data_IF_756260786391
#
_entry.id   IF_756260786391
#
_cell.length_a   1.000
_cell.length_b   1.000
_cell.length_c   1.000
_cell.angle_alpha   90.00
_cell.angle_beta   90.00
_cell.angle_gamma   90.00
#
_symmetry.space_group_name_H-M   'P 1'
#
loop_
_entity.id
_entity.type
_entity.pdbx_description
1 polymer ?
#
# COMPACT_ATOMS: atom_id res chain seq x y z
N UNK A 1 140.50 -7.40 13.15
CA UNK A 1 140.16 -8.46 13.50
C UNK A 1 139.02 -8.33 14.00
N UNK A 2 138.72 -7.26 14.99
CA UNK A 2 137.92 -7.23 15.84
C UNK A 2 136.70 -6.09 15.45
N UNK A 3 137.22 -5.12 14.73
CA UNK A 3 136.24 -4.57 13.56
C UNK A 3 136.02 -5.27 12.76
N UNK A 4 136.21 -5.97 11.78
CA UNK A 4 135.57 -7.39 10.95
C UNK A 4 133.93 -7.68 11.59
N UNK A 5 134.78 -8.57 12.27
CA UNK A 5 133.65 -9.20 13.46
C UNK A 5 132.51 -8.08 14.10
N UNK A 6 132.36 -6.90 13.86
CA UNK A 6 131.52 -5.84 14.79
C UNK A 6 130.81 -5.99 13.05
N UNK A 7 131.34 -5.32 12.04
CA UNK A 7 130.49 -4.95 10.77
C UNK A 7 129.59 -6.29 10.47
N UNK A 8 129.93 -7.72 10.48
CA UNK A 8 129.80 -8.76 10.52
C UNK A 8 128.35 -9.20 11.23
N UNK A 9 128.64 -8.45 12.55
CA UNK A 9 127.24 -8.80 13.62
C UNK A 9 126.18 -8.04 13.04
N UNK A 10 126.74 -6.32 12.67
CA UNK A 10 126.24 -5.43 12.47
C UNK A 10 125.10 -5.92 11.38
N UNK A 11 125.85 -6.26 10.44
CA UNK A 11 125.38 -6.79 9.04
C UNK A 11 123.98 -7.58 9.58
N UNK A 12 124.21 -8.63 10.13
CA UNK A 12 123.73 -9.71 10.47
C UNK A 12 122.44 -9.38 11.63
N UNK A 13 122.40 -8.53 12.38
CA UNK A 13 121.18 -7.92 12.59
C UNK A 13 120.27 -7.20 11.74
N UNK A 14 121.25 -6.31 11.20
CA UNK A 14 120.19 -5.49 9.93
C UNK A 14 119.23 -6.74 8.66
N UNK A 15 119.83 -7.46 9.10
CA UNK A 15 119.20 -8.76 7.85
C UNK A 15 117.95 -9.44 8.79
N UNK A 16 118.35 -9.38 9.74
CA UNK A 16 117.30 -10.14 10.49
C UNK A 16 116.39 -9.05 11.25
N UNK A 17 116.26 -8.33 11.10
CA UNK A 17 115.42 -6.85 11.67
C UNK A 17 114.61 -6.78 10.11
N UNK A 18 115.05 -6.63 8.93
CA UNK A 18 114.55 -6.49 8.02
C UNK A 18 113.68 -7.64 7.72
N UNK A 19 114.02 -9.33 8.03
CA UNK A 19 113.58 -10.22 7.72
C UNK A 19 112.12 -10.21 8.55
N UNK A 20 112.00 -9.70 9.64
CA UNK A 20 111.24 -9.86 10.43
C UNK A 20 110.75 -8.55 10.09
N UNK A 21 110.53 -7.53 9.67
CA UNK A 21 109.83 -6.48 8.94
C UNK A 21 108.94 -7.17 8.15
N UNK A 22 109.67 -7.90 6.75
CA UNK A 22 108.81 -8.62 5.69
C UNK A 22 107.85 -9.36 6.21
N UNK A 23 108.33 -10.11 7.64
CA UNK A 23 107.10 -11.10 8.35
C UNK A 23 106.16 -10.05 8.79
N UNK A 24 106.37 -9.24 9.49
CA UNK A 24 105.59 -8.60 9.82
C UNK A 24 104.20 -7.75 8.67
N UNK A 25 105.17 -7.78 7.80
CA UNK A 25 104.43 -6.46 6.57
C UNK A 25 103.33 -8.00 5.88
N UNK A 26 103.81 -9.16 5.92
CA UNK A 26 102.60 -10.23 5.26
C UNK A 26 101.97 -10.65 6.23
N UNK A 27 102.53 -10.40 7.76
CA UNK A 27 101.35 -10.79 8.41
C UNK A 27 100.05 -9.50 8.77
N UNK A 28 100.55 -8.60 8.61
CA UNK A 28 99.64 -7.37 8.42
C UNK A 28 99.18 -7.48 7.07
N UNK A 29 99.59 -7.66 5.91
CA UNK A 29 98.86 -8.03 4.82
C UNK A 29 97.65 -8.97 4.71
N UNK A 30 97.90 -10.30 5.51
CA UNK A 30 97.45 -11.35 5.91
C UNK A 30 95.76 -10.55 6.33
N UNK A 31 96.14 -10.16 7.65
CA UNK A 31 95.28 -9.20 8.71
C UNK A 31 94.41 -8.62 7.81
N UNK A 32 94.76 -7.69 6.54
CA UNK A 32 94.04 -6.52 6.22
C UNK A 32 92.99 -7.54 4.85
N UNK A 33 93.81 -8.83 4.25
CA UNK A 33 93.07 -9.80 3.62
C UNK A 33 91.74 -9.52 4.43
N UNK A 34 91.58 -10.05 5.49
CA UNK A 34 90.17 -10.39 6.58
C UNK A 34 89.04 -9.29 6.82
N UNK A 35 89.57 -8.03 6.39
CA UNK A 35 88.73 -6.77 6.20
C UNK A 35 88.53 -6.83 4.69
N UNK A 36 88.78 -7.62 3.69
CA UNK A 36 87.92 -7.44 2.27
C UNK A 36 86.97 -7.81 2.25
N UNK A 37 86.57 -8.26 2.68
CA UNK A 37 84.94 -8.59 3.20
C UNK A 37 83.78 -7.41 3.66
N UNK A 38 84.45 -6.42 3.97
CA UNK A 38 83.61 -5.29 4.86
C UNK A 38 83.22 -4.45 3.56
N UNK A 39 83.80 -4.50 2.41
CA UNK A 39 83.40 -3.90 1.00
C UNK A 39 82.02 -4.26 0.93
N UNK A 40 81.50 -5.70 1.18
CA UNK A 40 80.29 -6.42 0.89
C UNK A 40 79.38 -5.63 1.96
N UNK A 41 79.74 -5.38 3.20
CA UNK A 41 78.73 -4.77 4.20
C UNK A 41 77.90 -3.98 3.70
N UNK A 42 78.06 -2.13 2.45
CA UNK A 42 77.29 -1.81 2.06
C UNK A 42 76.26 -2.08 0.86
N UNK A 43 77.40 -3.31 0.20
CA UNK A 43 76.24 -3.66 -0.66
C UNK A 43 75.46 -4.52 -0.01
N UNK A 44 75.50 -5.48 0.77
CA UNK A 44 74.59 -6.36 1.94
C UNK A 44 73.71 -5.45 2.48
N UNK A 45 73.79 -3.97 2.80
CA UNK A 45 72.70 -2.83 3.27
C UNK A 45 72.03 -2.12 2.25
N UNK A 46 72.47 -2.71 1.03
CA UNK A 46 71.73 -1.15 -0.24
C UNK A 46 70.92 -2.64 -0.61
N UNK A 47 71.45 -4.23 -0.72
CA UNK A 47 70.34 -5.39 -1.14
C UNK A 47 69.59 -5.22 -0.07
N UNK A 48 69.52 -5.34 1.74
CA UNK A 48 68.74 -5.42 2.33
C UNK A 48 67.57 -4.02 2.54
N UNK A 49 68.09 -2.86 1.97
CA UNK A 49 67.01 -1.52 1.57
C UNK A 49 66.38 -1.83 0.44
N UNK A 50 67.18 -2.18 -0.84
CA UNK A 50 65.97 -2.44 -2.02
C UNK A 50 65.34 -3.93 -1.67
N UNK A 51 65.61 -4.78 -0.65
CA UNK A 51 64.25 -5.38 -0.31
C UNK A 51 63.56 -5.34 0.59
N UNK A 52 64.05 -4.39 1.44
CA UNK A 52 62.62 -3.19 2.69
C UNK A 52 62.02 -2.47 2.19
N UNK A 53 62.43 -1.69 0.79
CA UNK A 53 61.54 -0.65 -0.11
C UNK A 53 60.85 -1.74 -1.04
N UNK A 54 60.84 -2.63 -1.46
CA UNK A 54 60.41 -3.72 -2.56
C UNK A 54 59.20 -4.18 -1.77
N UNK A 55 59.46 -4.66 -0.52
CA UNK A 55 58.31 -5.29 0.41
C UNK A 55 57.58 -3.80 1.04
N UNK A 56 57.70 -3.03 1.47
CA UNK A 56 56.95 -1.49 1.68
C UNK A 56 55.91 -1.02 0.19
N UNK A 57 56.24 -1.19 -0.57
CA UNK A 57 56.06 -1.35 -2.67
C UNK A 57 55.03 -2.50 -2.63
N UNK A 58 55.03 -3.13 -1.84
CA UNK A 58 53.90 -4.78 -2.29
C UNK A 58 53.10 -4.67 -1.03
N UNK A 59 53.66 -3.87 0.28
CA UNK A 59 52.78 -3.78 1.33
C UNK A 59 51.93 -2.77 0.92
N UNK A 60 52.29 -1.58 0.74
CA UNK A 60 51.43 -0.51 0.11
C UNK A 60 50.62 -0.62 -1.14
N UNK A 61 50.72 -1.52 -1.95
CA UNK A 61 49.80 -2.37 -2.89
C UNK A 61 48.62 -3.00 -1.83
N UNK A 62 49.16 -3.46 -1.21
CA UNK A 62 48.19 -4.73 -0.45
C UNK A 62 46.55 -3.45 -0.08
N UNK A 63 47.86 -2.76 1.09
CA UNK A 63 46.49 -2.20 2.07
C UNK A 63 45.84 -1.60 0.99
N UNK A 64 46.33 -0.36 -0.35
CA UNK A 64 45.31 0.29 -1.30
C UNK A 64 44.44 -1.25 -1.59
N UNK A 65 44.78 -2.00 -2.04
CA UNK A 65 43.98 -3.10 -2.40
C UNK A 65 42.45 -3.66 -0.93
N UNK A 66 42.93 -3.55 -0.03
CA UNK A 66 41.91 -3.84 1.09
C UNK A 66 41.19 -2.64 1.54
N UNK A 67 41.79 -1.37 1.56
CA UNK A 67 40.77 -0.46 1.46
C UNK A 67 40.15 0.02 -0.01
N UNK A 68 40.20 -0.36 -1.04
CA UNK A 68 39.22 -0.84 -2.38
C UNK A 68 38.43 -1.53 -1.89
N UNK A 69 38.82 -2.89 -1.54
CA UNK A 69 37.86 -4.19 -1.27
C UNK A 69 36.87 -3.88 0.13
N UNK A 70 37.53 -3.12 0.88
CA UNK A 70 36.46 -2.67 2.37
C UNK A 70 35.44 -1.69 2.04
N UNK A 71 35.56 -0.49 1.06
CA UNK A 71 34.80 0.33 0.19
C UNK A 71 33.86 -0.41 -0.36
N UNK A 72 33.93 -1.05 -1.40
CA UNK A 72 33.11 -2.34 -1.75
C UNK A 72 32.42 -2.41 -1.33
N UNK A 73 32.99 -3.44 -0.42
CA UNK A 73 32.01 -4.37 0.94
C UNK A 73 31.11 -3.65 1.59
N UNK A 74 31.21 -1.99 1.49
CA UNK A 74 30.46 -1.26 2.80
C UNK A 74 29.16 -0.74 1.82
N UNK A 75 30.08 -0.58 0.45
CA UNK A 75 28.14 0.04 -0.74
C UNK A 75 28.01 -1.37 -0.93
N UNK A 76 28.29 -2.16 -0.94
CA UNK A 76 27.33 -3.54 -1.33
C UNK A 76 26.21 -3.82 -0.03
N UNK A 77 27.00 -3.54 1.66
CA UNK A 77 25.97 -3.95 2.46
C UNK A 77 24.91 -2.69 2.52
N UNK A 78 25.16 -1.49 2.09
CA UNK A 78 24.42 -1.00 2.11
C UNK A 78 23.16 -0.47 0.95
N UNK A 79 23.82 -1.24 -0.28
CA UNK A 79 22.45 -1.80 -1.12
C UNK A 79 21.86 -2.63 -0.73
N UNK A 80 22.66 -4.21 0.39
CA UNK A 80 22.15 -4.87 0.95
C UNK A 80 20.76 -4.55 1.48
N UNK A 81 21.10 -3.59 2.45
CA UNK A 81 20.14 -3.27 3.78
C UNK A 81 19.29 -2.44 2.98
N UNK A 82 18.80 -1.65 2.00
CA UNK A 82 18.32 -1.39 0.75
C UNK A 82 16.99 -2.17 0.62
N UNK A 83 17.83 -3.35 0.16
CA UNK A 83 17.29 -4.28 -0.83
C UNK A 83 16.11 -5.27 0.62
N UNK A 84 16.71 -5.50 1.40
CA UNK A 84 16.28 -5.93 2.68
C UNK A 84 15.22 -5.55 3.28
N UNK A 85 15.19 -3.50 3.62
CA UNK A 85 14.04 -3.24 3.59
C UNK A 85 12.85 -3.16 2.63
N UNK A 86 12.80 -3.02 1.31
CA UNK A 86 12.43 -3.28 -0.10
C UNK A 86 11.30 -4.35 0.06
N UNK A 87 12.49 -5.57 0.81
CA UNK A 87 12.02 -6.84 0.69
C UNK A 87 10.92 -6.99 2.32
N UNK A 88 11.55 -6.47 3.58
CA UNK A 88 10.21 -6.31 4.39
C UNK A 88 8.95 -5.68 4.42
N UNK A 89 9.17 -4.27 3.52
CA UNK A 89 7.77 -3.60 3.06
C UNK A 89 7.10 -4.49 2.40
N UNK A 90 7.43 -4.93 1.20
CA UNK A 90 6.97 -5.62 0.17
C UNK A 90 6.11 -7.14 1.14
N UNK A 91 7.06 -7.44 2.67
CA UNK A 91 6.10 -8.79 3.28
C UNK A 91 4.93 -8.12 3.88
N UNK A 92 4.54 -7.06 4.29
CA UNK A 92 3.57 -6.68 4.76
C UNK A 92 2.21 -6.42 3.31
N UNK A 93 2.72 -6.60 2.31
CA UNK A 93 1.83 -6.71 1.03
C UNK A 93 2.01 -4.98 0.26
N UNK A 94 2.95 -4.15 0.31
CA UNK A 94 2.87 -2.92 0.08
C UNK A 94 3.67 -3.60 -1.23
N UNK A 95 3.16 -3.48 -2.50
CA UNK A 95 3.77 -3.14 -4.04
C UNK A 95 4.43 -1.91 -4.10
N UNK A 96 5.38 -1.52 -4.44
CA UNK A 96 5.78 -0.30 -4.33
C UNK A 96 5.62 -0.46 -6.41
N UNK A 97 4.90 0.28 -6.70
CA UNK A 97 4.36 0.61 -8.35
C UNK A 97 5.88 0.81 -9.08
N UNK A 98 6.18 -0.05 -10.19
CA UNK A 98 6.88 0.19 -11.26
C UNK A 98 6.77 1.40 -11.99
N UNK A 99 5.70 1.35 -12.58
CA UNK A 99 4.88 1.68 -13.03
C UNK A 99 3.66 3.20 -12.56
N UNK A 100 3.89 4.61 -13.00
CA UNK A 100 2.79 5.40 -12.58
C UNK A 100 2.19 5.59 -13.40
N UNK A 101 1.57 5.03 -14.35
CA UNK A 101 0.89 5.65 -15.54
C UNK A 101 -0.88 6.08 -15.07
N UNK A 102 -1.21 7.56 -15.61
CA UNK A 102 -2.57 7.74 -14.61
C UNK A 102 -4.09 7.50 -15.02
N UNK A 103 -4.00 6.30 -15.76
CA UNK A 103 -5.13 5.95 -16.92
C UNK A 103 -4.87 4.45 -17.27
N UNK A 104 -5.88 3.45 -16.57
CA UNK A 104 -5.86 2.23 -17.26
C UNK A 104 -5.41 1.77 -18.84
N UNK A 105 -6.07 3.06 -19.54
CA UNK A 105 -5.79 2.56 -20.83
C UNK A 105 -4.19 2.93 -21.59
N UNK A 106 -3.54 3.20 -20.42
CA UNK A 106 -1.62 3.33 -20.60
C UNK A 106 -1.53 2.04 -20.22
N UNK A 107 -1.82 1.10 -19.41
CA UNK A 107 -1.55 0.19 -18.84
C UNK A 107 -1.51 -0.89 -20.04
N UNK A 108 -2.90 -0.95 -20.46
CA UNK A 108 -3.44 -1.57 -22.09
C UNK A 108 -2.22 -1.53 -22.87
N UNK A 109 -2.21 -0.36 -23.62
CA UNK A 109 -0.76 -0.22 -24.34
C UNK A 109 0.46 -0.32 -24.32
N UNK A 110 0.78 -0.05 -23.48
CA UNK A 110 2.17 -0.66 -22.55
C UNK A 110 2.09 -2.16 -23.06
N UNK A 111 1.06 -3.14 -21.83
CA UNK A 111 1.15 -4.61 -22.17
C UNK A 111 1.12 -4.83 -23.35
N UNK A 112 -0.09 -4.33 -24.82
CA UNK A 112 0.48 -4.57 -25.87
C UNK A 112 1.75 -4.64 -26.97
N UNK A 113 2.63 -3.34 -26.42
CA UNK A 113 3.63 -3.26 -26.89
C UNK A 113 4.61 -3.85 -26.52
N UNK A 114 4.21 -4.46 -24.98
CA UNK A 114 5.15 -5.47 -24.80
C UNK A 114 4.62 -6.98 -25.49
N UNK A 115 3.78 -7.17 -25.52
CA UNK A 115 3.58 -8.38 -26.24
C UNK A 115 3.95 -8.77 -27.75
N UNK A 116 3.86 -7.35 -28.21
CA UNK A 116 4.68 -7.10 -29.74
C UNK A 116 5.92 -7.38 -29.57
N UNK A 117 6.71 -6.90 -28.61
CA UNK A 117 7.67 -7.06 -28.42
C UNK A 117 8.12 -8.43 -28.19
N UNK A 118 7.52 -9.57 -27.47
CA UNK A 118 8.02 -10.42 -27.28
C UNK A 118 7.46 -11.44 -28.61
N UNK A 119 6.84 -10.92 -29.25
CA UNK A 119 6.29 -11.21 -30.88
C UNK A 119 7.65 -11.43 -31.42
N UNK A 120 8.21 -9.88 -31.78
CA UNK A 120 9.37 -9.49 -32.52
C UNK A 120 10.91 -10.45 -32.02
N UNK A 121 10.82 -10.88 -31.01
CA UNK A 121 11.97 -11.58 -30.20
C UNK A 121 11.39 -13.34 -30.90
N UNK A 122 10.41 -13.66 -31.01
CA UNK A 122 10.12 -15.08 -31.29
C UNK A 122 10.39 -15.23 -32.95
N UNK A 123 9.94 -14.40 -33.57
CA UNK A 123 10.14 -14.29 -35.00
C UNK A 123 11.35 -13.95 -35.40
N UNK A 124 12.34 -13.20 -34.92
CA UNK A 124 13.71 -13.04 -34.96
C UNK A 124 14.55 -14.22 -34.31
N UNK A 125 14.10 -15.77 -33.49
CA UNK A 125 14.60 -16.56 -33.08
C UNK A 125 15.94 -16.13 -32.12
N UNK A 126 15.28 -14.77 -31.29
CA UNK A 126 16.03 -14.35 -30.63
C UNK A 126 15.93 -14.63 -28.64
N UNK A 127 14.45 -15.11 -28.78
CA UNK A 127 14.02 -15.64 -27.45
C UNK A 127 14.53 -16.79 -26.93
N UNK A 128 15.05 -17.63 -27.88
CA UNK A 128 15.98 -18.84 -27.26
C UNK A 128 17.16 -19.31 -28.34
N UNK A 129 18.34 -19.58 -27.87
CA UNK A 129 19.22 -19.81 -28.77
C UNK A 129 19.78 -21.35 -28.53
N UNK A 130 20.32 -21.56 -29.65
CA UNK A 130 21.10 -22.68 -29.06
C UNK A 130 22.29 -22.80 -29.71
N UNK A 131 23.56 -22.66 -28.86
CA UNK A 131 24.70 -22.34 -29.18
C UNK A 131 25.45 -23.35 -30.50
N UNK A 132 24.85 -24.41 -30.60
CA UNK A 132 25.39 -25.62 -31.44
C UNK A 132 24.49 -25.73 -32.76
N UNK A 133 25.05 -25.94 -33.92
CA UNK A 133 24.86 -26.93 -34.84
C UNK A 133 24.75 -28.06 -35.22
N UNK A 134 23.43 -28.47 -34.79
CA UNK A 134 23.53 -29.72 -34.48
C UNK A 134 23.01 -30.69 -35.98
N UNK A 135 23.82 -31.85 -36.51
CA UNK A 135 23.33 -32.88 -37.80
C UNK A 135 22.77 -33.91 -37.36
N UNK A 136 21.47 -34.31 -38.00
CA UNK A 136 20.61 -35.71 -37.83
C UNK A 136 20.83 -36.46 -39.06
N UNK A 137 21.61 -37.85 -38.76
CA UNK A 137 21.19 -38.26 -39.85
C UNK A 137 22.60 -38.10 -40.81
N UNK A 138 23.55 -37.05 -40.76
CA UNK A 138 24.48 -36.47 -41.58
C UNK A 138 23.57 -35.26 -42.42
N UNK A 139 22.92 -34.97 -42.13
CA UNK A 139 22.17 -33.75 -42.72
C UNK A 139 22.02 -32.29 -41.84
N UNK A 140 22.73 -31.00 -41.94
CA UNK A 140 22.58 -29.83 -41.43
C UNK A 140 20.93 -29.36 -41.30
N UNK A 141 20.66 -29.71 -42.50
CA UNK A 141 18.84 -29.09 -42.95
C UNK A 141 18.20 -30.26 -41.70
N UNK A 142 18.07 -31.02 -41.72
CA UNK A 142 17.46 -31.85 -40.64
C UNK A 142 17.46 -31.94 -39.58
N UNK A 143 18.74 -31.34 -39.10
CA UNK A 143 19.54 -30.67 -37.44
C UNK A 143 18.93 -29.68 -37.37
N UNK A 144 18.69 -28.66 -38.15
CA UNK A 144 17.82 -27.13 -38.08
C UNK A 144 16.60 -27.41 -37.87
N UNK A 145 16.13 -28.19 -38.40
CA UNK A 145 14.38 -28.45 -38.03
C UNK A 145 14.34 -28.79 -36.67
N UNK A 146 15.15 -29.89 -36.53
CA UNK A 146 14.71 -30.77 -34.84
C UNK A 146 15.40 -29.67 -33.71
N UNK A 147 16.19 -28.60 -34.03
CA UNK A 147 16.53 -27.82 -33.00
C UNK A 147 15.39 -26.76 -33.33
N UNK A 148 14.84 -26.02 -34.09
CA UNK A 148 13.32 -25.21 -34.06
C UNK A 148 12.27 -26.08 -33.57
N UNK A 149 12.10 -27.08 -33.71
CA UNK A 149 11.13 -27.46 -33.03
C UNK A 149 11.12 -27.66 -31.45
N UNK A 150 12.32 -28.01 -31.07
CA UNK A 150 12.87 -27.98 -29.44
C UNK A 150 12.51 -26.73 -29.22
N UNK A 151 13.46 -25.64 -29.47
CA UNK A 151 12.98 -24.26 -29.65
C UNK A 151 11.66 -23.90 -29.10
N UNK A 152 10.86 -24.48 -30.24
CA UNK A 152 9.33 -24.14 -29.68
C UNK A 152 8.56 -25.11 -28.60
N UNK A 153 9.28 -26.19 -28.64
CA UNK A 153 9.22 -27.08 -27.25
C UNK A 153 9.12 -25.78 -25.77
N UNK A 154 10.42 -25.26 -25.81
CA UNK A 154 11.27 -25.19 -24.85
C UNK A 154 10.21 -23.55 -24.57
N UNK A 155 10.12 -22.80 -25.39
CA UNK A 155 9.53 -21.51 -25.75
C UNK A 155 7.47 -21.97 -24.73
N UNK A 156 6.64 -22.81 -25.67
CA UNK A 156 5.87 -23.43 -25.34
C UNK A 156 5.51 -23.59 -23.65
N UNK A 157 6.69 -24.15 -23.03
CA UNK A 157 6.98 -25.00 -21.44
C UNK A 157 6.59 -23.95 -20.56
N UNK A 158 7.53 -22.58 -21.35
CA UNK A 158 7.67 -21.66 -20.56
C UNK A 158 6.92 -20.56 -20.66
N UNK A 159 5.90 -20.24 -21.87
CA UNK A 159 5.09 -19.16 -21.90
C UNK A 159 4.15 -20.02 -21.38
N UNK A 160 3.24 -21.47 -21.21
CA UNK A 160 2.23 -22.13 -20.23
C UNK A 160 2.63 -21.67 -19.39
N UNK A 161 3.89 -21.66 -18.54
CA UNK A 161 4.16 -21.37 -16.92
C UNK A 161 3.72 -19.90 -16.39
N UNK A 162 4.32 -18.76 -17.50
CA UNK A 162 4.27 -17.39 -17.68
C UNK A 162 2.94 -16.91 -17.59
N UNK A 163 1.82 -17.43 -18.71
CA UNK A 163 0.73 -17.24 -18.67
C UNK A 163 -0.04 -17.94 -17.65
N UNK A 164 0.11 -18.81 -16.93
CA UNK A 164 -0.40 -19.21 -15.88
C UNK A 164 -0.07 -18.89 -14.52
N UNK A 165 1.00 -17.91 -14.23
CA UNK A 165 1.30 -16.88 -13.36
C UNK A 165 0.37 -15.57 -13.47
N UNK A 166 1.00 -15.47 -14.23
CA UNK A 166 -0.13 -13.86 -14.96
C UNK A 166 -1.21 -13.90 -14.46
N UNK A 167 -2.34 -15.21 -15.34
CA UNK A 167 -3.70 -15.20 -15.26
C UNK A 167 -4.24 -14.93 -13.14
N UNK A 168 -2.94 -15.65 -12.67
CA UNK A 168 -3.72 -15.84 -11.49
C UNK A 168 -2.97 -14.55 -10.93
N UNK A 169 -2.51 -13.08 -10.84
CA UNK A 169 -2.22 -12.43 -10.07
C UNK A 169 -2.56 -11.45 -9.51
N UNK A 170 -3.23 -11.21 -8.04
CA UNK A 170 -3.38 -10.28 -7.58
C UNK A 170 -2.56 -9.44 -6.67
N UNK A 171 -3.72 -8.47 -5.91
CA UNK A 171 -2.51 -7.41 -4.76
C UNK A 171 -1.49 -7.77 -4.07
N UNK A 172 -1.38 -8.89 -3.82
CA UNK A 172 -0.37 -9.67 -2.55
C UNK A 172 0.35 -10.80 -2.90
N UNK A 173 0.11 -10.99 -4.18
CA UNK A 173 1.03 -12.56 -4.71
C UNK A 173 1.92 -12.17 -5.90
N UNK A 174 2.19 -10.91 -6.39
CA UNK A 174 3.33 -10.59 -7.38
C UNK A 174 4.70 -11.23 -6.98
N UNK A 175 5.42 -10.62 -6.34
CA UNK A 175 6.24 -11.25 -5.75
C UNK A 175 6.85 -12.81 -6.27
N UNK A 176 6.01 -13.59 -5.26
CA UNK A 176 5.48 -15.01 -5.51
C UNK A 176 5.69 -15.67 -6.50
N UNK A 177 5.08 -14.60 -7.32
CA UNK A 177 4.68 -15.38 -9.09
C UNK A 177 5.74 -15.04 -9.42
N UNK A 178 6.61 -13.47 -9.42
CA UNK A 178 7.81 -13.50 -10.20
C UNK A 178 8.93 -14.72 -9.58
N UNK A 179 8.78 -14.92 -8.59
CA UNK A 179 9.81 -16.08 -8.04
C UNK A 179 9.67 -17.36 -8.76
N UNK A 180 8.16 -17.31 -8.95
CA UNK A 180 7.78 -19.05 -10.03
C UNK A 180 7.74 -18.67 -11.24
N UNK A 181 8.24 -17.28 -12.45
CA UNK A 181 8.36 -17.31 -13.29
C UNK A 181 9.33 -17.61 -13.63
N UNK A 182 10.85 -17.03 -12.76
CA UNK A 182 12.28 -17.41 -12.16
C UNK A 182 12.22 -18.73 -12.33
N UNK A 183 12.13 -19.27 -11.08
CA UNK A 183 12.28 -20.92 -11.13
C UNK A 183 12.01 -21.96 -12.48
N UNK A 184 11.39 -21.11 -12.74
CA UNK A 184 10.37 -21.55 -13.99
C UNK A 184 11.75 -21.48 -15.42
N UNK A 185 12.47 -20.56 -15.12
CA UNK A 185 12.86 -20.47 -16.19
C UNK A 185 14.51 -20.94 -15.88
N UNK A 186 14.85 -21.48 -14.86
CA UNK A 186 15.79 -21.77 -14.20
C UNK A 186 15.86 -23.50 -14.75
N UNK A 187 14.72 -23.64 -13.90
CA UNK A 187 14.46 -25.52 -14.41
C UNK A 187 14.25 -25.67 -15.79
N UNK A 188 13.50 -24.94 -16.79
CA UNK A 188 13.40 -25.52 -18.46
C UNK A 188 14.50 -25.04 -18.70
N UNK A 189 15.54 -23.84 -18.87
CA UNK A 189 16.90 -23.80 -19.12
C UNK A 189 17.51 -25.02 -18.56
N UNK A 190 18.25 -25.71 -17.45
CA UNK A 190 18.38 -26.76 -16.89
C UNK A 190 18.24 -28.14 -17.40
N UNK A 191 16.72 -27.98 -18.03
CA UNK A 191 16.31 -29.36 -18.79
C UNK A 191 17.06 -29.60 -20.38
N UNK A 192 16.99 -27.92 -20.82
CA UNK A 192 17.59 -27.94 -21.95
C UNK A 192 18.60 -28.06 -22.61
N UNK A 193 19.58 -27.80 -21.45
CA UNK A 193 21.15 -27.19 -21.43
C UNK A 193 21.90 -28.83 -22.43
N UNK A 194 21.30 -29.85 -22.17
CA UNK A 194 21.65 -31.31 -23.00
C UNK A 194 21.53 -30.80 -24.35
N UNK A 195 20.55 -30.12 -24.82
CA UNK A 195 20.46 -29.43 -26.47
C UNK A 195 21.26 -28.68 -26.38
N UNK A 196 21.86 -27.81 -25.58
CA UNK A 196 22.90 -26.77 -25.61
C UNK A 196 22.01 -25.47 -26.28
N UNK A 197 20.62 -25.39 -25.58
CA UNK A 197 19.55 -24.36 -25.79
C UNK A 197 19.28 -23.76 -24.68
N UNK A 198 18.84 -22.39 -24.52
CA UNK A 198 18.68 -21.66 -23.77
C UNK A 198 17.89 -20.58 -23.84
N UNK A 199 16.90 -20.26 -23.13
CA UNK A 199 16.04 -18.96 -22.97
C UNK A 199 16.96 -17.85 -22.71
N UNK A 200 16.49 -16.61 -23.57
CA UNK A 200 17.91 -15.38 -23.07
C UNK A 200 17.06 -14.61 -22.06
N UNK A 201 17.88 -14.03 -20.93
CA UNK A 201 17.45 -13.26 -20.38
C UNK A 201 16.61 -12.10 -20.30
N UNK A 202 16.74 -11.44 -21.94
CA UNK A 202 16.22 -10.17 -22.03
C UNK A 202 14.12 -10.74 -22.39
N UNK A 203 13.93 -12.15 -22.64
CA UNK A 203 12.96 -12.50 -22.80
C UNK A 203 12.21 -12.83 -21.59
N UNK A 204 13.15 -13.38 -20.65
CA UNK A 204 12.40 -13.76 -19.17
C UNK A 204 11.84 -12.02 -18.96
N UNK A 205 12.64 -11.07 -19.18
CA UNK A 205 12.30 -9.57 -18.23
C UNK A 205 11.19 -9.23 -18.98
N UNK A 206 10.67 -9.24 -20.34
CA UNK A 206 9.67 -9.15 -20.84
C UNK A 206 9.06 -9.81 -20.54
N UNK A 207 9.12 -10.96 -19.55
CA UNK A 207 7.55 -11.77 -18.84
C UNK A 207 7.50 -11.28 -17.64
N UNK A 208 8.63 -10.68 -16.90
CA UNK A 208 8.80 -10.20 -15.93
C UNK A 208 7.80 -8.71 -15.79
N UNK A 209 8.26 -7.91 -16.65
CA UNK A 209 7.44 -6.86 -17.22
C UNK A 209 5.83 -6.72 -17.67
N UNK A 210 6.03 -8.14 -17.93
CA UNK A 210 4.49 -8.19 -18.38
C UNK A 210 3.13 -8.63 -17.09
N UNK A 211 4.07 -9.34 -16.32
CA UNK A 211 3.92 -9.65 -15.04
C UNK A 211 2.98 -8.21 -13.89
N UNK A 212 4.28 -7.79 -14.00
CA UNK A 212 4.41 -5.99 -13.24
C UNK A 212 2.77 -5.22 -13.59
N UNK A 213 3.04 -4.88 -14.81
CA UNK A 213 1.89 -4.57 -15.75
C UNK A 213 0.39 -5.05 -15.24
N UNK A 214 0.55 -6.19 -15.73
CA UNK A 214 -1.10 -7.21 -15.34
C UNK A 214 -1.27 -6.66 -13.82
N UNK A 215 0.13 -6.93 -12.86
CA UNK A 215 -1.02 -6.40 -11.68
C UNK A 215 -1.37 -4.98 -11.18
N UNK A 216 0.02 -3.61 -11.76
CA UNK A 216 -0.49 -2.45 -11.60
C UNK A 216 -2.05 -2.23 -12.49
N UNK A 217 -2.17 -2.59 -13.35
CA UNK A 217 -3.65 -2.57 -14.66
C UNK A 217 -4.47 -2.98 -13.99
N UNK A 218 -5.14 -4.66 -12.63
CA UNK A 218 -5.93 -4.85 -11.88
C UNK A 218 -6.22 -4.04 -10.69
N UNK A 219 -4.99 -3.30 -10.78
CA UNK A 219 -5.26 -2.92 -9.65
C UNK A 219 -6.12 -1.24 -9.73
N UNK A 220 -5.38 -0.62 -11.00
CA UNK A 220 -5.97 0.81 -11.49
C UNK A 220 -7.60 0.37 -11.84
N UNK A 221 -7.49 -0.50 -12.16
CA UNK A 221 -9.22 -0.89 -13.04
C UNK A 221 -10.10 -1.09 -11.70
N UNK A 222 -9.36 -1.75 -10.32
CA UNK A 222 -10.03 -2.00 -9.18
C UNK A 222 -10.36 -0.43 -8.74
N UNK A 223 -9.38 0.48 -9.23
CA UNK A 223 -9.84 1.60 -7.90
C UNK A 223 -10.78 2.87 -8.94
N UNK A 224 -10.64 2.21 -10.61
CA UNK A 224 -11.15 2.86 -11.51
C UNK A 224 -13.37 2.45 -11.25
N UNK A 225 -13.26 0.97 -11.33
CA UNK A 225 -14.31 0.65 -11.02
C UNK A 225 -15.62 0.82 -9.81
N UNK A 226 -14.24 0.98 -8.58
CA UNK A 226 -14.69 1.75 -7.35
C UNK A 226 -15.24 3.10 -7.10
N UNK A 227 -14.77 3.87 -7.99
CA UNK A 227 -15.12 5.32 -8.51
C UNK A 227 -16.11 5.79 -9.46
N UNK A 228 -16.57 4.76 -10.16
CA UNK A 228 -17.83 4.51 -11.12
C UNK A 228 -18.98 4.16 -10.13
N UNK A 229 -18.85 3.26 -9.12
CA UNK A 229 -19.69 2.75 -8.56
C UNK A 229 -19.92 3.84 -7.37
N UNK A 230 -19.29 4.54 -6.55
CA UNK A 230 -19.78 5.70 -6.15
C UNK A 230 -20.23 6.76 -6.64
N UNK A 231 -20.16 7.46 -7.78
CA UNK A 231 -20.80 8.24 -8.83
C UNK A 231 -21.59 8.08 -8.66
N UNK A 232 -22.06 6.86 -9.25
CA UNK A 232 -23.48 6.37 -9.22
C UNK A 232 -24.06 6.07 -8.01
N UNK A 233 -23.71 6.00 -7.30
CA UNK A 233 -24.65 5.85 -5.65
C UNK A 233 -25.00 7.15 -5.24
N UNK A 234 -23.70 8.18 -5.41
CA UNK A 234 -23.97 9.66 -4.80
C UNK A 234 -25.53 9.78 -6.21
N UNK A 235 -24.97 9.96 -7.29
CA UNK A 235 -26.21 10.22 -8.42
C UNK A 235 -27.46 9.41 -8.30
N UNK A 236 -27.66 8.45 -7.41
CA UNK A 236 -29.15 7.53 -7.05
C UNK A 236 -29.76 8.26 -6.09
N UNK A 237 -28.62 8.95 -4.74
CA UNK A 237 -28.98 9.62 -3.88
C UNK A 237 -30.07 10.74 -3.33
N UNK A 238 -28.78 11.51 -4.45
CA UNK A 238 -28.94 12.93 -4.89
C UNK A 238 -30.19 13.21 -5.99
N UNK A 239 -30.61 12.21 -7.21
CA UNK A 239 -31.71 11.52 -7.63
C UNK A 239 -33.46 11.87 -6.88
N UNK A 240 -32.98 10.86 -6.01
CA UNK A 240 -34.07 10.29 -4.85
C UNK A 240 -34.59 11.48 -4.26
N UNK A 241 -33.45 12.23 -3.12
CA UNK A 241 -33.49 13.57 -2.69
C UNK A 241 -34.15 14.57 -3.73
N UNK A 242 -33.66 14.84 -4.84
CA UNK A 242 -34.38 15.67 -5.47
C UNK A 242 -35.62 15.65 -5.75
N UNK A 243 -35.97 14.30 -6.38
CA UNK A 243 -37.73 13.60 -6.44
C UNK A 243 -38.27 13.60 -5.33
N UNK A 244 -37.93 13.60 -4.33
CA UNK A 244 -38.78 13.61 -2.91
C UNK A 244 -38.71 15.58 -2.60
N UNK A 245 -38.02 16.11 -2.83
CA UNK A 245 -38.27 17.77 -2.89
C UNK A 245 -38.90 18.65 -4.29
N UNK A 246 -39.34 17.60 -5.01
CA UNK A 246 -40.12 17.78 -6.38
C UNK A 246 -41.29 17.42 -6.21
N UNK A 247 -41.92 16.49 -5.68
CA UNK A 247 -42.65 15.43 -5.03
C UNK A 247 -43.69 16.83 -3.85
N UNK A 248 -43.02 16.45 -3.26
CA UNK A 248 -43.18 17.69 -2.21
C UNK A 248 -43.47 18.99 -2.75
N UNK A 249 -42.34 19.62 -3.11
CA UNK A 249 -43.32 20.61 -4.11
C UNK A 249 -44.52 20.93 -4.99
N UNK A 250 -44.69 19.76 -5.44
CA UNK A 250 -46.02 20.03 -6.41
C UNK A 250 -47.15 19.20 -5.50
N UNK A 251 -47.07 18.50 -4.46
CA UNK A 251 -48.40 18.55 -3.54
C UNK A 251 -48.06 19.26 -3.00
N UNK A 252 -47.56 20.62 -2.26
CA UNK A 252 -47.79 21.96 -1.81
C UNK A 252 -48.47 23.12 -2.57
N UNK A 253 -48.35 22.75 -3.85
CA UNK A 253 -48.49 23.79 -5.04
C UNK A 253 -50.47 23.36 -5.57
N UNK A 254 -50.61 21.98 -5.86
CA UNK A 254 -51.75 21.42 -5.82
C UNK A 254 -52.85 21.87 -4.70
N UNK A 255 -52.40 21.98 -3.57
CA UNK A 255 -52.99 21.97 -2.08
C UNK A 255 -53.47 23.47 -2.25
N UNK A 256 -52.58 24.28 -2.57
CA UNK A 256 -53.04 25.77 -2.72
C UNK A 256 -53.76 26.50 -3.79
N UNK A 257 -53.58 25.76 -4.81
CA UNK A 257 -54.47 25.53 -6.24
C UNK A 257 -56.00 25.20 -5.75
N UNK A 258 -56.03 24.02 -5.14
CA UNK A 258 -57.52 23.51 -4.55
C UNK A 258 -57.99 24.62 -3.68
N UNK A 259 -57.41 24.93 -2.62
CA UNK A 259 -57.75 26.10 -1.87
C UNK A 259 -58.47 26.93 -2.31
N UNK A 260 -57.58 27.85 -3.42
CA UNK A 260 -57.92 28.97 -4.17
C UNK A 260 -59.09 28.59 -4.90
N UNK A 261 -59.42 27.32 -5.50
CA UNK A 261 -60.53 27.42 -6.38
C UNK A 261 -61.91 26.76 -5.87
N UNK A 262 -61.65 26.39 -4.29
CA UNK A 262 -62.93 26.49 -3.27
C UNK A 262 -63.36 27.39 -2.87
N UNK A 263 -62.60 28.11 -2.48
CA UNK A 263 -62.64 29.68 -2.45
C UNK A 263 -63.42 30.91 -3.35
N UNK A 264 -63.00 30.29 -4.54
CA UNK A 264 -64.00 31.44 -5.89
C UNK A 264 -64.92 30.50 -5.93
N UNK A 265 -65.30 29.21 -5.74
CA UNK A 265 -66.70 28.38 -5.73
C UNK A 265 -67.72 29.36 -4.63
N UNK A 266 -66.83 29.68 -3.42
CA UNK A 266 -67.84 30.17 -2.20
C UNK A 266 -68.27 31.00 -2.17
N UNK A 267 -66.99 31.83 -3.38
CA UNK A 267 -67.32 33.75 -3.46
C UNK A 267 -68.31 33.48 -4.53
N UNK A 268 -68.70 33.17 -5.00
CA UNK A 268 -69.45 32.93 -6.25
C UNK A 268 -71.01 32.74 -5.77
N UNK A 269 -70.46 31.71 -4.97
CA UNK A 269 -72.22 31.05 -4.17
C UNK A 269 -73.00 32.33 -3.29
N UNK A 270 -71.38 32.85 -2.80
CA UNK A 270 -72.73 34.03 -1.49
C UNK A 270 -73.38 35.38 -2.35
N UNK A 271 -72.80 35.35 -3.66
CA UNK A 271 -73.47 36.53 -4.40
C UNK A 271 -75.06 35.99 -4.75
N UNK A 272 -75.32 34.70 -4.61
CA UNK A 272 -76.27 34.48 -5.21
C UNK A 272 -77.46 33.44 -3.86
N UNK A 273 -76.40 33.86 -2.80
CA UNK A 273 -77.16 33.65 -1.56
C UNK A 273 -78.17 34.52 -0.59
N UNK A 274 -79.49 34.67 0.08
CA UNK A 274 -80.25 35.59 0.87
C UNK A 274 -80.22 35.26 2.22
N UNK A 275 -80.37 36.03 3.14
CA UNK A 275 -80.33 35.74 4.47
C UNK A 275 -79.91 35.10 5.33
N UNK A 276 -79.80 34.10 6.24
CA UNK A 276 -79.00 33.34 7.14
C UNK A 276 -78.17 32.51 6.17
N UNK A 277 -78.53 31.90 4.58
CA UNK A 277 -77.22 31.08 4.04
C UNK A 277 -76.22 32.07 4.26
N UNK A 278 -76.42 33.12 3.43
CA UNK A 278 -75.26 34.22 3.49
C UNK A 278 -74.30 33.97 4.63
N UNK A 279 -74.52 34.59 5.75
CA UNK A 279 -74.07 34.65 7.36
C UNK A 279 -73.20 32.78 7.11
N UNK A 280 -73.57 31.92 6.86
CA UNK A 280 -73.15 30.62 7.19
C UNK A 280 -72.26 30.38 5.85
N UNK A 281 -72.14 30.69 4.77
CA UNK A 281 -71.28 31.24 3.46
C UNK A 281 -69.96 32.25 4.08
N UNK A 282 -70.65 32.96 4.07
CA UNK A 282 -69.42 33.81 5.01
C UNK A 282 -68.78 33.78 6.05
N UNK A 283 -68.89 32.49 7.08
CA UNK A 283 -68.18 31.99 8.20
C UNK A 283 -67.08 30.58 7.27
N UNK A 284 -68.26 29.98 6.23
CA UNK A 284 -67.54 29.18 5.50
C UNK A 284 -66.44 29.76 4.42
N UNK A 285 -66.14 31.36 4.33
CA UNK A 285 -65.65 31.53 3.05
C UNK A 285 -64.29 32.41 4.32
N UNK A 286 -64.49 32.44 5.49
CA UNK A 286 -63.58 33.17 6.60
C UNK A 286 -62.86 31.53 6.91
N UNK A 287 -63.14 30.50 6.73
CA UNK A 287 -62.41 29.25 7.68
C UNK A 287 -61.98 28.88 5.85
N UNK A 288 -62.00 29.37 4.95
CA UNK A 288 -61.03 28.90 3.51
C UNK A 288 -60.16 29.80 3.34
N UNK A 289 -60.64 30.67 3.67
CA UNK A 289 -59.29 32.25 3.59
C UNK A 289 -58.39 31.75 4.68
N UNK A 290 -58.45 31.71 6.17
CA UNK A 290 -57.47 30.76 7.03
C UNK A 290 -56.97 29.85 6.64
N UNK A 291 -57.65 28.75 6.21
CA UNK A 291 -56.84 27.44 5.49
C UNK A 291 -56.08 27.59 4.50
N UNK A 292 -56.49 28.67 3.11
CA UNK A 292 -55.11 29.16 2.35
C UNK A 292 -54.04 29.46 2.91
N UNK A 293 -54.50 30.58 3.63
CA UNK A 293 -53.02 31.23 4.61
C UNK A 293 -52.19 30.09 5.21
N UNK A 294 -52.71 28.74 5.78
CA UNK A 294 -51.82 27.86 6.29
C UNK A 294 -51.09 27.35 5.46
N UNK A 295 -52.03 27.02 3.99
CA UNK A 295 -51.50 26.38 2.77
C UNK A 295 -50.59 26.98 2.28
N UNK A 296 -50.43 28.62 1.97
CA UNK A 296 -49.25 29.49 1.28
C UNK A 296 -48.10 29.29 2.45
N UNK A 297 -48.45 29.38 3.94
CA UNK A 297 -47.27 29.54 4.78
C UNK A 297 -46.38 28.35 4.95
N UNK A 298 -47.37 26.92 4.63
CA UNK A 298 -46.49 25.99 3.77
C UNK A 298 -45.85 25.39 2.59
N UNK A 299 -46.25 25.90 1.98
CA UNK A 299 -45.94 26.55 0.61
C UNK A 299 -44.50 26.85 0.55
N UNK A 300 -44.20 27.77 0.87
CA UNK A 300 -43.25 28.97 1.24
C UNK A 300 -42.09 28.51 2.14
N UNK A 301 -42.54 27.36 3.46
CA UNK A 301 -41.96 26.34 4.02
C UNK A 301 -41.02 25.47 3.86
N UNK A 302 -41.92 24.78 2.48
CA UNK A 302 -41.61 23.64 1.50
C UNK A 302 -40.27 24.53 0.69
N UNK A 303 -40.39 25.10 -0.33
CA UNK A 303 -39.60 26.13 -1.01
C UNK A 303 -38.34 26.66 0.18
N UNK A 304 -38.37 26.81 1.12
CA UNK A 304 -37.50 27.84 2.02
C UNK A 304 -36.65 26.06 2.37
N UNK A 305 -37.28 25.06 2.48
CA UNK A 305 -36.66 24.17 3.13
C UNK A 305 -35.82 23.06 1.87
N UNK A 306 -36.46 23.24 0.75
CA UNK A 306 -35.77 23.22 -1.14
C UNK A 306 -34.64 23.97 -1.22
N UNK A 307 -34.54 25.37 -0.50
CA UNK A 307 -33.24 26.02 -0.75
C UNK A 307 -32.33 25.86 0.03
N UNK A 308 -32.69 25.18 1.45
CA UNK A 308 -32.00 24.93 2.61
C UNK A 308 -31.36 23.57 2.23
N UNK A 309 -31.45 23.10 0.71
CA UNK A 309 -31.08 21.79 0.78
C UNK A 309 -29.72 21.33 0.71
N UNK A 310 -28.73 22.47 1.43
CA UNK A 310 -27.43 22.13 1.44
C UNK A 310 -26.91 22.00 3.01
N UNK A 311 -27.98 22.08 3.63
CA UNK A 311 -27.99 21.74 5.14
C UNK A 311 -28.46 20.89 5.81
N UNK A 312 -28.23 20.28 6.48
CA UNK A 312 -28.05 18.99 7.75
C UNK A 312 -27.26 18.70 8.36
N UNK A 313 -27.06 17.97 8.97
CA UNK A 313 -26.30 17.15 9.85
C UNK A 313 -24.88 16.29 9.40
N UNK A 314 -23.61 16.75 10.50
CA UNK A 314 -22.64 15.94 10.66
C UNK A 314 -22.70 15.38 11.54
N UNK A 315 -22.33 13.77 11.50
CA UNK A 315 -22.86 12.53 12.67
C UNK A 315 -21.16 12.15 12.90
N UNK A 316 -20.91 12.29 14.34
CA UNK A 316 -19.91 11.38 14.64
C UNK A 316 -20.59 9.96 15.34
N UNK A 317 -20.13 8.78 14.52
CA UNK A 317 -20.03 7.11 15.11
C UNK A 317 -19.51 6.71 15.69
N UNK A 318 -19.75 5.79 16.49
CA UNK A 318 -18.67 4.46 16.55
C UNK A 318 -19.19 3.20 16.97
N UNK A 319 -18.24 2.60 16.76
CA UNK A 319 -18.94 0.78 16.91
C UNK A 319 -17.84 -0.01 17.91
N UNK A 320 -17.68 0.10 19.20
CA UNK A 320 -17.00 -0.59 19.91
C UNK A 320 -16.34 -1.83 19.76
N UNK A 321 -17.62 -2.52 19.38
CA UNK A 321 -17.75 -4.09 19.55
C UNK A 321 -17.17 -4.91 18.30
N UNK A 322 -17.37 -4.18 17.09
CA UNK A 322 -16.74 -4.16 16.18
C UNK A 322 -15.35 -3.88 15.10
N UNK A 323 -15.30 -2.12 16.13
CA UNK A 323 -13.65 -1.63 15.45
C UNK A 323 -13.08 -1.61 16.71
N UNK A 324 -13.58 -1.20 17.74
CA UNK A 324 -12.30 -1.03 19.04
C UNK A 324 -12.64 0.02 19.34
N UNK A 325 -11.60 0.11 20.27
CA UNK A 325 -12.08 1.68 21.14
C UNK A 325 -11.05 3.03 20.48
N UNK A 326 -11.53 4.00 20.34
CA UNK A 326 -11.17 5.53 19.66
C UNK A 326 -11.12 5.17 18.05
N UNK A 327 -12.00 4.93 17.65
CA UNK A 327 -12.12 4.54 16.38
C UNK A 327 -13.80 5.11 15.55
N UNK A 328 -13.84 6.65 15.48
CA UNK A 328 -15.09 7.07 14.78
C UNK A 328 -14.84 7.16 13.38
N UNK A 329 -16.50 7.64 12.79
CA UNK A 329 -16.60 7.29 11.57
C UNK A 329 -17.37 8.69 11.39
N UNK A 330 -17.06 9.77 10.87
CA UNK A 330 -17.23 10.62 10.47
C UNK A 330 -18.38 11.37 9.04
N UNK A 331 -19.70 11.18 9.43
CA UNK A 331 -20.28 11.36 8.23
C UNK A 331 -21.18 12.23 7.82
N UNK A 332 -21.96 12.05 7.06
CA UNK A 332 -23.03 13.38 6.75
C UNK A 332 -24.52 12.46 6.01
N UNK A 333 -25.63 13.15 6.69
CA UNK A 333 -27.15 13.19 6.66
C UNK A 333 -27.95 14.34 6.29
N UNK A 334 -28.79 14.52 5.40
CA UNK A 334 -29.65 15.33 4.96
C UNK A 334 -31.21 15.10 6.20
N UNK A 335 -31.16 13.95 6.75
CA UNK A 335 -32.29 13.51 7.59
C UNK A 335 -31.39 13.39 9.10
N UNK A 336 -32.44 13.47 10.05
CA UNK A 336 -31.98 12.63 11.56
C UNK A 336 -31.01 11.65 11.56
N UNK A 337 -29.54 12.19 11.98
CA UNK A 337 -28.67 11.38 12.52
C UNK A 337 -29.19 9.73 13.02
N UNK A 338 -29.95 9.76 13.24
CA UNK A 338 -30.52 8.52 14.16
C UNK A 338 -31.06 7.28 13.37
N UNK A 339 -31.57 7.93 12.28
CA UNK A 339 -32.31 7.11 10.99
C UNK A 339 -31.01 6.85 10.05
N UNK A 340 -29.92 7.50 10.07
CA UNK A 340 -29.44 7.66 8.98
C UNK A 340 -28.43 5.80 10.18
N UNK A 341 -28.17 5.66 11.32
CA UNK A 341 -27.24 5.25 11.93
C UNK A 341 -28.12 3.89 11.94
N UNK A 342 -29.52 3.23 12.61
CA UNK A 342 -30.20 2.57 11.84
C UNK A 342 -29.95 1.85 10.92
N UNK A 343 -30.17 2.81 9.24
CA UNK A 343 -29.85 1.88 8.62
C UNK A 343 -28.56 1.57 7.77
N UNK A 344 -27.48 2.16 8.70
CA UNK A 344 -25.74 1.57 8.73
C UNK A 344 -25.74 0.28 9.36
N UNK A 345 -26.34 0.08 10.87
CA UNK A 345 -26.19 -1.02 11.77
C UNK A 345 -27.16 -2.41 11.14
N UNK A 346 -27.78 -1.78 10.09
CA UNK A 346 -28.50 -3.38 10.37
C UNK A 346 -28.11 -4.29 9.24
N UNK A 347 -27.43 -3.75 8.18
CA UNK A 347 -26.82 -4.74 7.08
C UNK A 347 -24.89 -5.35 7.44
N UNK A 348 -24.09 -4.57 7.84
CA UNK A 348 -22.94 -4.68 7.94
C UNK A 348 -22.24 -4.60 8.81
N UNK A 349 -22.21 -4.85 9.92
CA UNK A 349 -21.28 -4.83 11.25
C UNK A 349 -22.25 -6.30 12.27
N UNK A 350 -21.79 -6.88 13.16
CA UNK A 350 -21.88 -7.09 14.21
C UNK A 350 -22.73 -6.88 15.27
N UNK A 351 -22.16 -5.43 15.42
CA UNK A 351 -22.95 -4.11 16.72
C UNK A 351 -23.45 -2.88 16.46
N UNK A 352 -24.54 -2.57 16.64
CA UNK A 352 -24.85 -1.32 16.21
C UNK A 352 -23.94 -0.55 16.61
N UNK A 353 -24.02 1.04 15.93
CA UNK A 353 -23.44 2.02 16.27
C UNK A 353 -23.71 2.79 16.97
N UNK A 354 -23.29 3.69 18.05
CA UNK A 354 -23.73 4.47 18.49
C UNK A 354 -23.00 5.84 18.26
N UNK A 355 -24.47 7.09 18.60
CA UNK A 355 -24.10 8.47 18.31
C UNK A 355 -23.38 9.30 19.24
N UNK A 356 -22.35 9.84 18.86
CA UNK A 356 -21.50 10.69 19.84
C UNK A 356 -21.27 12.23 19.26
N UNK A 357 -22.10 12.65 17.87
CA UNK A 357 -22.07 13.83 17.98
C UNK A 357 -23.11 14.20 16.60
N UNK A 358 -24.16 14.83 17.21
CA UNK A 358 -24.65 16.29 15.89
C UNK A 358 -24.17 17.32 15.82
N UNK A 359 -24.20 17.61 14.70
CA UNK A 359 -23.70 18.81 13.99
C UNK A 359 -24.53 19.74 13.53
N UNK A 360 -25.80 19.94 13.54
CA UNK A 360 -26.22 21.08 12.32
C UNK A 360 -25.08 22.08 11.85
N UNK A 361 -25.32 21.79 10.21
CA UNK A 361 -24.48 22.73 9.38
C UNK A 361 -25.52 23.50 8.48
N UNK A 362 -25.36 24.72 7.77
CA UNK A 362 -26.08 25.12 6.77
C UNK A 362 -25.09 24.88 5.01
N UNK A 363 -23.84 24.50 5.01
CA UNK A 363 -23.10 23.49 3.77
C UNK A 363 -22.32 22.34 4.89
N UNK A 364 -23.56 21.12 4.87
CA UNK A 364 -22.58 20.05 5.27
C UNK A 364 -21.48 19.34 3.97
N UNK A 365 -21.69 19.54 2.94
CA UNK A 365 -20.59 19.25 2.26
C UNK A 365 -19.23 19.78 2.56
N UNK A 366 -19.20 20.99 2.64
CA UNK A 366 -18.12 21.94 3.24
C UNK A 366 -17.30 21.02 3.98
N UNK A 367 -17.80 21.04 5.27
CA UNK A 367 -17.58 20.91 6.62
C UNK A 367 -17.06 19.33 6.96
N UNK A 368 -17.87 18.08 5.88
CA UNK A 368 -16.88 17.23 5.98
C UNK A 368 -16.18 16.97 5.68
N UNK A 369 -15.82 17.97 3.71
CA UNK A 369 -14.48 17.63 3.68
C UNK A 369 -13.50 18.35 4.22
N UNK A 370 -13.57 19.07 5.16
CA UNK A 370 -12.32 19.41 6.07
C UNK A 370 -12.07 19.17 6.96
N UNK A 371 -13.06 18.01 7.74
CA UNK A 371 -12.73 16.97 8.63
C UNK A 371 -11.82 15.98 7.86
N UNK A 372 -12.63 15.60 6.82
CA UNK A 372 -12.10 14.46 6.40
C UNK A 372 -10.34 15.02 6.21
N UNK A 373 -10.08 15.91 5.57
CA UNK A 373 -8.78 16.24 5.11
C UNK A 373 -7.85 16.39 6.46
N UNK A 374 -8.33 16.80 7.60
CA UNK A 374 -7.88 17.39 8.64
C UNK A 374 -7.56 15.92 9.42
N UNK A 375 -8.59 14.96 8.90
CA UNK A 375 -8.08 13.69 9.99
C UNK A 375 -7.19 12.52 9.11
N UNK A 376 -6.88 12.73 7.77
CA UNK A 376 -6.68 12.08 6.67
C UNK A 376 -5.54 11.07 7.23
N UNK A 377 -4.59 11.78 7.57
CA UNK A 377 -3.23 11.10 8.08
C UNK A 377 -3.46 10.14 9.41
N UNK A 378 -5.04 10.11 9.58
CA UNK A 378 -5.39 9.38 10.77
C UNK A 378 -6.42 8.01 10.42
N UNK A 379 -6.63 8.50 8.78
CA UNK A 379 -7.28 7.19 8.40
C UNK A 379 -7.59 5.82 8.73
N UNK A 380 -8.65 4.87 9.08
CA UNK A 380 -7.96 3.72 9.37
C UNK A 380 -7.68 3.41 8.09
N UNK A 381 -8.39 3.35 7.14
CA UNK A 381 -7.79 2.58 5.71
C UNK A 381 -7.33 3.17 4.94
N UNK A 382 -5.94 3.85 5.30
CA UNK A 382 -4.85 4.55 3.94
C UNK A 382 -4.66 4.24 2.39
N UNK A 383 -5.36 2.94 2.01
CA UNK A 383 -5.48 2.47 0.31
C UNK A 383 -6.95 2.95 -0.25
N UNK A 384 -7.84 3.53 0.70
CA UNK A 384 -9.39 3.30 0.50
C UNK A 384 -9.77 4.44 1.28
N UNK A 385 -9.47 5.88 1.18
CA UNK A 385 -9.66 6.80 0.87
C UNK A 385 -11.45 7.35 1.84
N UNK A 386 -12.45 6.93 0.75
CA UNK A 386 -13.55 6.41 0.97
C UNK A 386 -14.32 6.07 2.13
N UNK A 387 -12.81 5.26 3.00
CA UNK A 387 -13.74 4.49 4.17
C UNK A 387 -13.44 5.28 5.29
N UNK A 388 -14.56 6.78 5.65
CA UNK A 388 -14.31 7.79 6.57
C UNK A 388 -14.05 7.22 8.44
N UNK A 389 -13.35 6.04 8.51
CA UNK A 389 -13.01 5.71 9.92
C UNK A 389 -11.78 6.36 10.29
N UNK A 390 -12.00 7.14 11.45
CA UNK A 390 -10.65 7.67 11.93
C UNK A 390 -9.91 6.93 13.50
N UNK A 391 -9.04 7.13 13.08
CA UNK A 391 -7.78 6.74 14.61
C UNK A 391 -7.98 8.13 15.44
N UNK A 392 -8.96 8.52 16.22
CA UNK A 392 -9.31 9.59 16.82
C UNK A 392 -9.35 10.28 18.52
N UNK A 393 -9.37 10.67 19.14
CA UNK A 393 -10.26 11.07 20.32
C UNK A 393 -11.04 11.89 19.89
N UNK A 394 -12.41 11.75 21.14
CA UNK A 394 -13.85 12.64 21.04
C UNK A 394 -13.53 13.90 21.09
N UNK A 395 -12.35 14.13 22.01
CA UNK A 395 -12.20 15.76 22.29
C UNK A 395 -11.12 16.62 21.69
N UNK A 396 -10.82 15.75 20.74
CA UNK A 396 -9.63 15.83 19.61
C UNK A 396 -10.84 16.78 18.21
N UNK A 397 -11.95 15.56 17.99
CA UNK A 397 -12.76 15.78 17.42
C UNK A 397 -13.71 16.95 17.75
N UNK A 398 -14.26 17.21 18.69
CA UNK A 398 -14.91 18.29 19.50
C UNK A 398 -14.27 19.42 19.16
N UNK A 399 -12.41 19.58 19.32
CA UNK A 399 -11.78 20.63 19.02
C UNK A 399 -11.71 21.28 17.55
N UNK A 400 -11.57 20.19 17.30
CA UNK A 400 -11.32 20.43 15.85
C UNK A 400 -12.83 21.28 14.99
N UNK A 401 -13.73 20.29 15.27
CA UNK A 401 -15.32 21.33 14.97
C UNK A 401 -15.80 22.42 15.57
N UNK A 402 -15.21 22.86 16.83
CA UNK A 402 -14.92 23.75 17.28
C UNK A 402 -14.27 25.01 16.16
N UNK A 403 -13.02 24.43 15.79
CA UNK A 403 -12.15 25.46 15.05
C UNK A 403 -12.85 25.98 13.65
N UNK A 404 -13.07 24.85 13.16
CA UNK A 404 -13.72 24.84 11.91
C UNK A 404 -15.04 26.17 12.12
N UNK A 405 -15.64 25.43 12.59
CA UNK A 405 -17.50 26.44 13.16
C UNK A 405 -16.65 28.27 13.44
N UNK A 406 -15.41 28.26 14.14
CA UNK A 406 -15.14 29.76 14.56
C UNK A 406 -14.62 30.36 12.88
N UNK A 407 -14.01 29.79 12.39
CA UNK A 407 -13.11 29.86 11.03
C UNK A 407 -14.12 30.22 10.05
N UNK A 408 -15.28 29.20 9.72
CA UNK A 408 -15.93 29.46 8.63
C UNK A 408 -17.64 30.47 8.80
N UNK A 409 -17.99 30.33 10.01
CA UNK A 409 -18.89 30.85 10.36
C UNK A 409 -20.43 29.84 10.28
N UNK A 410 -19.74 28.91 9.46
CA UNK A 410 -20.61 27.96 9.27
C UNK A 410 -22.32 27.24 10.15
N UNK A 411 -21.64 27.15 10.86
CA UNK A 411 -22.05 26.76 12.12
C UNK A 411 -22.60 27.48 13.38
N UNK A 412 -23.53 27.32 13.77
CA UNK A 412 -24.13 28.32 14.79
C UNK A 412 -23.28 27.10 16.76
N UNK A 413 -22.47 27.41 17.47
CA UNK A 413 -22.21 27.18 18.76
C UNK A 413 -23.51 26.39 19.50
N UNK A 414 -24.19 26.60 19.49
CA UNK A 414 -25.67 25.99 19.90
C UNK A 414 -26.09 24.85 19.49
N UNK A 415 -25.60 24.49 18.19
CA UNK A 415 -26.00 23.34 17.52
C UNK A 415 -25.32 21.76 17.42
N UNK A 416 -24.08 22.25 18.50
CA UNK A 416 -23.37 20.64 18.74
C UNK A 416 -23.40 20.36 20.13
N UNK A 417 -23.75 19.02 19.81
CA UNK A 417 -24.18 18.03 21.10
C UNK A 417 -23.38 17.05 21.04
N UNK A 418 -22.70 16.85 21.87
CA UNK A 418 -21.70 15.31 22.19
C UNK A 418 -21.76 14.89 23.13
N UNK A 419 -22.59 13.48 22.85
CA UNK A 419 -22.17 12.30 23.77
C UNK A 419 -20.98 11.84 24.08
N UNK A 420 -19.94 11.93 25.23
CA UNK A 420 -19.11 11.22 25.54
C UNK A 420 -18.41 9.99 25.62
N UNK A 421 -20.06 9.19 26.44
CA UNK A 421 -19.48 7.82 26.86
C UNK A 421 -20.68 7.09 25.56
N UNK A 422 -19.98 6.28 25.33
CA UNK A 422 -20.53 5.19 24.57
C UNK A 422 -21.73 4.17 24.97
N UNK A 423 -22.46 3.69 24.68
CA UNK A 423 -23.94 3.20 25.24
C UNK A 423 -23.64 1.68 25.27
N UNK A 424 -22.77 1.38 23.71
CA UNK A 424 -22.19 -0.15 23.20
C UNK A 424 -22.91 -1.55 23.96
N UNK A 425 -24.51 -1.14 24.30
CA UNK A 425 -25.28 -1.72 25.11
C UNK A 425 -24.56 -3.32 24.96
N UNK A 426 -25.30 -3.71 23.29
CA UNK A 426 -25.59 -5.13 23.20
C UNK A 426 -23.88 -5.70 23.46
N UNK A 427 -22.90 -4.86 23.23
CA UNK A 427 -21.52 -5.38 23.52
C UNK A 427 -21.07 -5.81 24.96
N UNK A 428 -21.27 -4.76 25.43
CA UNK A 428 -21.15 -4.76 26.88
C UNK A 428 -21.82 -6.19 27.95
N UNK A 429 -22.95 -6.19 27.57
CA UNK A 429 -24.54 -7.90 27.64
C UNK A 429 -23.43 -8.94 27.04
N UNK A 430 -22.46 -8.84 25.74
CA UNK A 430 -22.31 -9.96 25.32
C UNK A 430 -20.91 -10.42 26.64
N UNK A 431 -20.11 -9.00 27.03
CA UNK A 431 -18.98 -9.52 28.04
C UNK A 431 -19.66 -9.88 29.19
N UNK A 432 -20.72 -8.92 29.53
CA UNK A 432 -21.13 -9.71 30.93
C UNK A 432 -21.37 -11.25 30.78
N UNK A 433 -21.95 -11.47 29.69
CA UNK A 433 -22.13 -12.86 29.49
C UNK A 433 -21.25 -13.88 29.61
N UNK A 434 -20.04 -13.21 28.84
CA UNK A 434 -18.74 -14.19 28.57
C UNK A 434 -17.90 -14.34 30.30
N UNK A 435 -18.39 -13.49 30.83
CA UNK A 435 -17.53 -13.51 32.54
C UNK A 435 -18.18 -14.13 33.30
N UNK A 436 -19.52 -14.74 32.83
CA UNK A 436 -20.51 -15.29 33.78
C UNK A 436 -21.88 -14.45 35.11
N UNK A 437 -21.28 -13.16 34.69
CA UNK A 437 -22.40 -12.26 35.25
C UNK A 437 -23.75 -12.31 34.62
N UNK A 438 -24.31 -13.44 34.96
CA UNK A 438 -25.96 -13.93 34.36
C UNK A 438 -26.69 -12.35 34.67
N UNK A 439 -28.00 -12.26 34.00
CA UNK A 439 -28.79 -11.13 34.48
C UNK A 439 -30.49 -13.02 34.80
N UNK A 440 -30.59 -12.18 35.77
CA UNK A 440 -31.91 -13.12 36.08
C UNK A 440 -32.56 -13.63 34.26
N UNK A 441 -32.60 -14.70 34.55
CA UNK A 441 -33.28 -15.76 33.62
C UNK A 441 -35.04 -15.22 33.47
N UNK A 442 -35.35 -14.63 32.73
CA UNK A 442 -36.99 -14.59 32.56
C UNK A 442 -37.17 -16.12 32.02
N UNK A 443 -37.76 -17.00 32.59
CA UNK A 443 -38.72 -18.16 32.82
C UNK A 443 -38.69 -18.97 31.38
N UNK A 444 -37.92 -20.14 32.41
CA UNK A 444 -38.22 -21.25 31.70
C UNK A 444 -39.69 -22.05 31.29
N UNK A 445 -40.24 -21.79 30.58
CA UNK A 445 -41.22 -22.59 30.30
C UNK A 445 -40.72 -23.58 29.74
N UNK A 446 -40.51 -24.84 30.58
CA UNK A 446 -40.28 -26.29 29.91
C UNK A 446 -41.59 -26.82 29.50
N UNK A 447 -42.34 -27.45 28.45
CA UNK A 447 -43.39 -28.11 28.57
C UNK A 447 -43.27 -29.44 28.71
N UNK A 448 -43.77 -30.14 29.97
CA UNK A 448 -43.66 -31.23 29.77
C UNK A 448 -45.00 -32.21 29.10
N UNK A 449 -44.12 -32.91 28.45
CA UNK A 449 -45.33 -33.97 27.71
C UNK A 449 -45.26 -34.85 28.75
N UNK A 450 -46.39 -34.83 29.60
CA UNK A 450 -46.58 -36.01 30.49
C UNK A 450 -47.17 -37.06 29.30
N UNK A 451 -46.09 -38.58 29.36
CA UNK A 451 -46.40 -39.67 28.80
C UNK A 451 -47.59 -40.06 29.26
N UNK A 452 -48.91 -40.36 29.24
CA UNK A 452 -49.65 -40.83 29.89
C UNK A 452 -50.93 -41.89 28.85
N UNK A 453 -49.96 -42.38 27.91
CA UNK A 453 -51.16 -43.67 27.10
C UNK A 453 -50.79 -44.88 27.98
N UNK A 454 -51.26 -45.04 29.57
CA UNK A 454 -50.91 -46.58 29.93
C UNK A 454 -52.17 -47.23 28.58
N UNK A 455 -51.98 -48.67 27.83
CA UNK A 455 -52.66 -49.37 27.80
C UNK A 455 -53.31 -50.00 28.90
N UNK A 456 -54.81 -49.97 28.86
CA UNK A 456 -55.23 -50.74 29.08
C UNK A 456 -55.89 -51.82 28.52
N UNK A 457 -55.53 -53.47 28.09
CA UNK A 457 -56.21 -54.46 27.79
C UNK A 457 -57.90 -54.46 28.18
N UNK A 458 -58.92 -54.63 27.44
CA UNK A 458 -59.94 -55.42 27.43
C UNK A 458 -60.54 -55.99 26.44
N UNK A 459 -60.05 -57.80 26.89
CA UNK A 459 -60.91 -58.62 26.34
C UNK A 459 -62.54 -58.24 25.38
N UNK A 460 -62.22 -58.62 24.28
CA UNK A 460 -63.62 -59.58 23.71
C UNK A 460 -63.30 -59.62 22.56
#
# INVERSE_FOLDING_TARGET
MLTTLIIIAASATLICVYVQAEIERTRLRKRLRKYDNLFSKEEFERQLDSNINLKESKLNKLIREQEQLSAQIENLKQKLDEVEEEEYVQSFGFYKSKYDFGSSERYKLRLEQIKAKQSAMIKNDMAAICHVKWEVEGSAKKGKKMTNEFIKLVLRAFNGECDAAIAKVKYNNAKSLENRIIKAFEQINKLSETNRTEITRNYLNLKLEELYLTHEFQEKKHDELEEQRRIREQMREEEKARREIEKARKEAEQEVNRREQALEQARREIEQAVGRQREQLELKIQQLNQQLEEARTNEQRVISRAQMSKSGYVYIISNIGSFGENIYKIGRTRRQPEERVRELSGASVPFPFDIHARIFCEDVPEMENLLHQYFRDRSVNKVNERKEFFRVSLDEIALVVKNIALETKIVKETEIQFTKIAEAEQYRKTLAIERGETQPSCSTYIPSWDEDEGEGEEDE
#
